data_IF_353430799759
#
_entry.id   IF_353430799759
#
_cell.length_a   1.000
_cell.length_b   1.000
_cell.length_c   1.000
_cell.angle_alpha   90.00
_cell.angle_beta   90.00
_cell.angle_gamma   90.00
#
_symmetry.space_group_name_H-M   'P 1'
#
loop_
_entity.id
_entity.type
_entity.pdbx_description
1 polymer ?
#
# COMPACT_ATOMS: atom_id res chain seq x y z
N UNK A 1 -7.64 -37.31 -9.46
CA UNK A 1 -8.11 -36.21 -8.91
C UNK A 1 -6.81 -35.50 -9.18
N UNK A 2 -6.77 -34.68 -10.37
CA UNK A 2 -6.43 -34.92 -11.56
C UNK A 2 -5.28 -33.91 -11.95
N UNK A 3 -4.00 -34.03 -12.61
CA UNK A 3 -3.08 -33.71 -12.89
C UNK A 3 -3.44 -32.19 -13.31
N UNK A 4 -4.36 -31.91 -13.57
CA UNK A 4 -4.68 -30.15 -13.98
C UNK A 4 -4.86 -29.02 -12.74
N UNK A 5 -5.49 -30.09 -11.60
CA UNK A 5 -5.29 -29.33 -10.21
C UNK A 5 -4.03 -29.22 -9.72
N UNK A 6 -3.23 -29.79 -9.64
CA UNK A 6 -1.94 -29.70 -9.44
C UNK A 6 -1.04 -28.36 -9.88
N UNK A 7 -1.36 -28.27 -11.42
CA UNK A 7 -0.44 -27.68 -12.30
C UNK A 7 -1.12 -26.46 -12.28
N UNK A 8 -2.22 -26.10 -12.00
CA UNK A 8 -2.71 -24.94 -11.51
C UNK A 8 -2.24 -24.14 -10.14
N UNK A 9 -1.99 -25.26 -8.56
CA UNK A 9 -1.40 -24.81 -8.24
C UNK A 9 -0.48 -24.71 -7.90
N UNK A 10 0.56 -25.24 -8.94
CA UNK A 10 1.85 -24.56 -9.19
C UNK A 10 2.32 -23.57 -9.63
N UNK A 11 1.42 -23.28 -10.86
CA UNK A 11 1.18 -21.94 -11.71
C UNK A 11 1.14 -20.90 -10.86
N UNK A 12 -0.11 -20.86 -9.45
CA UNK A 12 -0.28 -19.82 -8.13
C UNK A 12 1.36 -19.78 -7.63
N UNK A 13 1.74 -20.64 -7.01
CA UNK A 13 2.78 -20.90 -6.14
C UNK A 13 3.83 -20.17 -6.93
N UNK A 14 4.02 -20.03 -8.15
CA UNK A 14 5.25 -19.52 -9.32
C UNK A 14 5.03 -18.48 -9.45
N UNK A 15 3.85 -17.97 -9.17
CA UNK A 15 3.14 -16.26 -9.69
C UNK A 15 3.41 -15.55 -8.33
N UNK A 16 2.81 -16.23 -7.25
CA UNK A 16 3.46 -15.80 -5.76
C UNK A 16 4.68 -15.29 -5.80
N UNK A 17 5.64 -16.22 -5.54
CA UNK A 17 6.92 -16.45 -4.92
C UNK A 17 7.48 -16.21 -5.98
N UNK A 18 7.52 -15.34 -7.78
CA UNK A 18 7.97 -14.35 -8.76
C UNK A 18 7.35 -13.45 -8.40
N UNK A 19 6.18 -12.52 -8.11
CA UNK A 19 5.54 -11.62 -7.25
C UNK A 19 6.77 -11.08 -6.15
N UNK A 20 6.46 -12.00 -4.59
CA UNK A 20 7.36 -11.79 -3.68
C UNK A 20 8.47 -11.28 -4.51
N UNK A 21 9.29 -11.66 -4.97
CA UNK A 21 10.84 -11.65 -5.77
C UNK A 21 11.27 -10.08 -6.62
N UNK A 22 9.71 -10.32 -7.18
CA UNK A 22 10.22 -8.69 -7.87
C UNK A 22 9.81 -7.49 -7.03
N UNK A 23 8.85 -7.80 -6.20
CA UNK A 23 8.23 -6.83 -5.37
C UNK A 23 9.29 -6.31 -4.10
N UNK A 24 10.20 -7.86 -3.66
CA UNK A 24 11.22 -7.34 -2.94
C UNK A 24 12.55 -6.15 -3.65
N UNK A 25 12.61 -6.65 -5.00
CA UNK A 25 13.61 -6.40 -6.02
C UNK A 25 13.43 -4.63 -6.11
N UNK A 26 11.74 -3.94 -6.25
CA UNK A 26 11.13 -2.91 -6.18
C UNK A 26 10.85 -2.15 -4.66
N UNK A 27 11.43 -2.99 -3.63
CA UNK A 27 11.97 -2.76 -2.09
C UNK A 27 13.22 -2.17 -1.89
N UNK A 28 13.83 -3.14 -2.87
CA UNK A 28 15.35 -2.76 -2.76
C UNK A 28 15.76 -1.43 -3.73
N UNK A 29 15.18 -1.38 -4.48
CA UNK A 29 15.13 0.00 -5.31
C UNK A 29 15.11 1.04 -4.38
N UNK A 30 13.75 1.03 -3.90
CA UNK A 30 13.27 2.44 -3.09
C UNK A 30 14.25 2.73 -2.32
N UNK A 31 15.08 1.23 -1.14
CA UNK A 31 16.02 1.25 -0.04
C UNK A 31 17.10 2.05 -0.97
N UNK A 32 17.69 2.08 -2.13
CA UNK A 32 19.12 2.55 -2.85
C UNK A 32 18.79 3.95 -3.10
N UNK A 33 17.44 4.11 -3.49
CA UNK A 33 16.73 5.54 -3.16
C UNK A 33 17.02 6.32 -2.28
N UNK A 34 16.53 5.73 -1.24
CA UNK A 34 17.15 6.38 0.32
C UNK A 34 18.00 5.77 0.55
N UNK A 35 19.07 5.73 0.21
CA UNK A 35 21.27 5.66 0.23
C UNK A 35 20.60 4.48 1.69
N UNK A 36 20.24 3.91 1.82
CA UNK A 36 20.33 2.67 3.06
C UNK A 36 21.65 1.91 3.01
N UNK A 37 21.56 1.19 4.00
CA UNK A 37 22.93 0.13 4.04
C UNK A 37 22.08 -1.68 3.28
N UNK A 38 23.11 -2.33 3.09
CA UNK A 38 22.56 -3.82 2.63
C UNK A 38 21.33 -4.20 3.74
N UNK A 39 21.53 -3.67 5.13
CA UNK A 39 20.84 -4.36 6.02
C UNK A 39 19.05 -4.31 5.75
N UNK A 40 19.32 -2.54 5.47
CA UNK A 40 18.30 -2.01 5.36
C UNK A 40 17.41 -2.29 3.57
N UNK A 41 18.54 -2.33 2.97
CA UNK A 41 17.88 -3.47 1.46
C UNK A 41 17.04 -4.50 1.86
N UNK A 42 17.60 -5.26 2.78
CA UNK A 42 16.91 -6.84 3.16
C UNK A 42 15.50 -6.49 3.66
N UNK A 43 15.80 -5.85 4.91
CA UNK A 43 14.49 -5.82 5.64
C UNK A 43 13.56 -4.94 4.89
N UNK A 44 13.86 -3.80 3.87
CA UNK A 44 12.59 -3.18 3.23
C UNK A 44 12.30 -3.97 2.56
N UNK A 45 13.48 -4.84 1.59
CA UNK A 45 12.75 -6.06 0.33
C UNK A 45 12.22 -6.96 1.28
N UNK A 46 12.15 -7.41 2.63
CA UNK A 46 10.90 -8.57 3.37
C UNK A 46 9.68 -7.81 3.08
N UNK A 47 9.86 -6.46 4.01
CA UNK A 47 8.52 -5.79 4.57
C UNK A 47 8.00 -5.12 3.09
N UNK A 48 8.46 -4.91 1.93
CA UNK A 48 8.02 -4.85 0.35
C UNK A 48 7.30 -5.97 -0.13
N UNK A 49 8.15 -7.41 -0.27
CA UNK A 49 7.20 -8.21 -0.93
C UNK A 49 6.52 -9.35 0.48
N UNK A 50 6.29 -9.37 1.30
CA UNK A 50 6.23 -10.62 2.26
C UNK A 50 4.90 -9.09 3.16
N UNK A 51 4.88 -8.11 3.38
CA UNK A 51 4.32 -7.28 4.63
C UNK A 51 3.01 -7.38 4.13
N UNK A 52 2.51 -7.34 3.09
CA UNK A 52 1.00 -7.17 2.31
C UNK A 52 0.15 -9.02 3.18
N UNK A 53 1.08 -9.74 3.12
CA UNK A 53 0.38 -11.35 3.34
C UNK A 53 0.87 -11.86 4.94
N UNK A 54 1.76 -11.27 5.29
CA UNK A 54 1.37 -11.24 7.08
C UNK A 54 0.44 -10.28 7.39
N UNK A 55 0.57 -8.86 6.89
CA UNK A 55 -0.98 -8.15 7.67
C UNK A 55 -2.30 -8.66 7.44
N UNK A 56 -2.47 -9.76 6.47
CA UNK A 56 -3.43 -11.04 5.98
C UNK A 56 -3.40 -11.67 7.55
N UNK A 57 -2.41 -12.72 7.00
CA UNK A 57 -2.13 -13.27 7.82
C UNK A 57 -2.38 -13.52 9.66
N UNK A 58 -2.07 -12.02 10.26
CA UNK A 58 -2.31 -11.55 11.62
C UNK A 58 -3.47 -11.29 11.39
N UNK A 59 -4.13 -10.79 10.49
CA UNK A 59 -5.64 -10.12 10.69
C UNK A 59 -6.75 -11.26 10.93
N UNK A 60 -6.08 -12.07 10.52
CA UNK A 60 -6.84 -13.68 10.34
C UNK A 60 -7.20 -14.23 11.48
N UNK A 61 -5.87 -14.43 12.17
CA UNK A 61 -5.76 -15.13 13.42
C UNK A 61 -5.42 -16.52 13.48
N UNK A 62 -5.45 -17.17 12.05
CA UNK A 62 -5.78 -18.52 11.95
C UNK A 62 -4.28 -19.17 11.51
N UNK A 63 -3.56 -18.95 12.57
CA UNK A 63 -2.32 -19.65 13.02
C UNK A 63 -0.97 -18.43 12.88
N UNK A 64 0.27 -19.37 12.12
CA UNK A 64 1.04 -18.27 11.75
C UNK A 64 1.37 -18.14 10.55
N UNK A 65 1.50 -16.85 10.33
CA UNK A 65 1.74 -16.25 8.64
C UNK A 65 2.73 -17.11 7.73
N UNK A 66 2.12 -17.01 6.61
CA UNK A 66 2.31 -18.00 5.52
C UNK A 66 4.14 -17.85 5.22
N UNK A 67 4.53 -16.26 5.64
CA UNK A 67 5.79 -16.33 4.94
C UNK A 67 6.97 -16.47 5.81
N UNK A 68 5.95 -16.91 7.31
CA UNK A 68 7.19 -17.47 8.16
C UNK A 68 7.23 -18.61 8.25
N UNK A 69 6.24 -19.90 7.71
CA UNK A 69 5.94 -21.32 7.80
C UNK A 69 6.83 -21.80 6.32
N UNK A 70 7.12 -20.82 5.26
CA UNK A 70 7.13 -21.99 3.86
C UNK A 70 9.02 -20.71 3.60
N UNK A 71 9.83 -21.45 3.92
CA UNK A 71 11.02 -20.66 3.77
C UNK A 71 11.79 -19.98 2.55
N UNK A 72 10.43 -20.12 1.65
CA UNK A 72 10.91 -20.07 -0.09
C UNK A 72 10.40 -18.53 -0.62
N UNK A 73 9.43 -17.63 0.55
CA UNK A 73 9.30 -17.10 0.45
C UNK A 73 10.50 -15.94 0.89
N UNK A 74 10.61 -16.09 2.77
CA UNK A 74 11.74 -15.15 3.12
C UNK A 74 13.36 -15.32 1.97
N UNK A 75 13.62 -16.54 1.21
CA UNK A 75 14.61 -16.65 0.54
C UNK A 75 14.41 -15.45 -0.71
N UNK A 76 13.31 -15.98 -1.24
CA UNK A 76 13.00 -14.61 -2.57
C UNK A 76 12.96 -13.56 -2.41
N UNK A 77 12.26 -13.01 -0.78
CA UNK A 77 12.49 -11.39 -0.07
C UNK A 77 13.97 -11.21 0.00
N UNK A 78 15.27 -12.26 0.62
CA UNK A 78 16.40 -12.06 0.81
C UNK A 78 17.12 -11.48 -0.35
N UNK A 79 16.62 -12.80 -1.56
CA UNK A 79 17.18 -12.97 -2.57
C UNK A 79 17.04 -11.50 -3.41
N UNK A 80 15.79 -11.05 -3.52
CA UNK A 80 15.30 -9.57 -4.45
C UNK A 80 15.97 -8.65 -3.79
N UNK A 81 16.21 -8.31 -2.11
CA UNK A 81 17.44 -7.67 -1.22
C UNK A 81 18.25 -7.31 -2.19
N UNK A 82 19.15 -8.49 -1.80
CA UNK A 82 20.98 -8.33 -2.03
C UNK A 82 20.43 -8.58 -3.92
N UNK A 83 20.01 -9.15 -4.50
CA UNK A 83 20.06 -8.50 -6.20
C UNK A 83 19.81 -6.70 -6.31
N UNK A 84 18.52 -6.57 -5.43
CA UNK A 84 18.67 -4.98 -6.12
C UNK A 84 19.96 -4.57 -5.10
N UNK A 85 21.02 -4.55 -4.19
CA UNK A 85 21.65 -4.29 -4.02
C UNK A 85 22.44 -3.99 -4.90
N UNK A 86 23.09 -5.54 -5.29
CA UNK A 86 24.48 -5.27 -6.60
C UNK A 86 23.84 -4.72 -8.17
N UNK A 87 22.86 -5.07 -8.24
CA UNK A 87 22.16 -4.75 -9.65
C UNK A 87 21.34 -3.60 -9.99
N UNK A 88 21.83 -2.71 -10.88
CA UNK A 88 21.41 -1.54 -11.15
C UNK A 88 20.45 -1.45 -11.69
N UNK A 89 18.76 -1.40 -11.90
CA UNK A 89 17.61 -2.03 -12.56
C UNK A 89 17.69 -0.56 -13.34
N UNK A 90 18.20 0.07 -14.41
CA UNK A 90 18.21 0.80 -15.44
C UNK A 90 17.42 0.87 -16.82
N UNK A 91 17.46 -0.59 -17.23
CA UNK A 91 17.06 -1.19 -17.91
C UNK A 91 15.50 -1.21 -18.53
N UNK A 92 15.30 -0.89 -19.77
CA UNK A 92 14.04 -0.66 -20.18
C UNK A 92 13.29 -2.02 -20.07
N UNK A 93 13.88 -2.80 -20.46
CA UNK A 93 13.56 -3.83 -20.43
C UNK A 93 13.31 -5.06 -19.00
N UNK A 94 14.05 -4.87 -18.10
CA UNK A 94 13.83 -5.42 -16.95
C UNK A 94 13.07 -3.89 -16.14
N UNK A 95 12.49 -3.38 -16.41
CA UNK A 95 11.68 -2.40 -15.53
C UNK A 95 10.03 -2.92 -15.81
N UNK A 96 10.08 -3.12 -17.46
CA UNK A 96 8.71 -3.59 -17.98
C UNK A 96 8.44 -5.46 -17.13
N UNK A 97 9.92 -6.08 -17.44
CA UNK A 97 9.44 -7.32 -16.64
C UNK A 97 9.14 -7.14 -15.12
N UNK A 98 9.86 -6.44 -14.47
CA UNK A 98 9.11 -6.10 -12.89
C UNK A 98 7.36 -5.49 -13.21
N UNK A 99 7.21 -4.83 -13.88
CA UNK A 99 5.91 -3.96 -13.95
C UNK A 99 5.01 -5.48 -14.60
N UNK A 100 5.40 -6.41 -15.17
CA UNK A 100 4.52 -7.19 -15.55
C UNK A 100 4.45 -8.37 -14.38
N UNK A 101 5.38 -8.77 -13.58
CA UNK A 101 5.48 -9.70 -12.72
C UNK A 101 4.51 -8.86 -11.20
N UNK A 102 4.89 -7.42 -11.12
CA UNK A 102 4.35 -6.73 -10.15
C UNK A 102 2.42 -6.84 -10.29
N UNK A 103 1.94 -6.30 -11.62
CA UNK A 103 0.65 -6.63 -11.95
C UNK A 103 0.53 -8.15 -11.94
N UNK A 104 0.54 -9.25 -12.17
CA UNK A 104 -0.08 -10.69 -12.15
C UNK A 104 0.46 -10.41 -10.52
N UNK A 105 1.35 -10.53 -9.43
CA UNK A 105 1.59 -10.71 -8.19
C UNK A 105 0.37 -9.80 -8.22
N UNK A 106 -0.46 -8.49 -7.84
CA UNK A 106 -1.17 -7.56 -7.84
C UNK A 106 -2.64 -8.89 -7.81
N UNK A 107 -3.15 -8.92 -8.73
CA UNK A 107 -3.86 -10.30 -9.07
C UNK A 107 -4.23 -11.43 -8.17
N UNK A 108 -2.77 -11.96 -8.66
CA UNK A 108 -3.06 -13.16 -7.10
C UNK A 108 -3.05 -13.00 -5.96
N UNK A 109 -2.56 -12.33 -5.54
CA UNK A 109 -2.24 -11.81 -3.66
C UNK A 109 -4.15 -11.20 -3.23
N UNK A 110 -4.88 -10.51 -4.67
CA UNK A 110 -5.58 -10.32 -4.21
C UNK A 110 -6.77 -11.36 -4.08
N UNK A 111 -6.39 -12.39 -5.24
CA UNK A 111 -7.11 -13.89 -5.22
C UNK A 111 -7.31 -14.16 -3.91
N UNK A 112 -5.76 -14.80 -3.48
CA UNK A 112 -5.31 -15.27 -2.57
C UNK A 112 -6.33 -14.62 -1.32
N UNK A 113 -6.03 -13.40 -0.77
CA UNK A 113 -6.37 -12.69 0.44
C UNK A 113 -7.86 -13.18 0.58
N UNK A 114 -8.65 -12.95 -0.79
CA UNK A 114 -9.91 -12.73 -0.38
C UNK A 114 -10.56 -14.01 -0.58
N UNK A 115 -9.90 -15.52 -0.84
CA UNK A 115 -10.12 -16.63 -0.97
C UNK A 115 -10.11 -17.20 0.88
N UNK A 116 -8.58 -16.56 0.81
CA UNK A 116 -8.29 -16.78 2.64
C UNK A 116 -9.58 -16.73 3.52
N UNK A 117 -9.86 -15.37 3.18
CA UNK A 117 -10.86 -14.61 4.25
C UNK A 117 -12.23 -15.34 4.38
N UNK A 118 -12.41 -15.60 3.06
CA UNK A 118 -13.89 -16.39 2.78
C UNK A 118 -14.05 -17.92 3.67
N UNK A 119 -12.41 -18.44 3.31
CA UNK A 119 -12.37 -19.88 4.50
C UNK A 119 -12.36 -19.25 5.42
N UNK A 120 -11.73 -18.40 6.22
CA UNK A 120 -11.62 -17.95 7.25
C UNK A 120 -13.39 -17.82 7.76
N UNK A 121 -14.40 -17.49 6.99
CA UNK A 121 -16.04 -17.42 7.69
C UNK A 121 -16.20 -16.28 7.60
N UNK A 122 -15.23 -15.39 6.96
CA UNK A 122 -15.25 -13.87 7.04
C UNK A 122 -16.39 -13.39 5.79
N UNK A 123 -17.54 -12.30 6.18
CA UNK A 123 -18.58 -11.75 4.96
C UNK A 123 -17.53 -11.59 3.47
N UNK A 124 -18.55 -11.18 2.75
CA UNK A 124 -17.67 -10.91 1.56
C UNK A 124 -17.47 -9.49 1.22
N UNK A 125 -17.86 -8.62 1.92
CA UNK A 125 -16.91 -7.31 1.95
C UNK A 125 -15.62 -7.01 3.05
N UNK A 126 -15.26 -7.78 3.86
CA UNK A 126 -14.18 -8.15 4.90
C UNK A 126 -13.44 -8.74 3.52
N UNK A 127 -13.75 -9.62 2.73
CA UNK A 127 -13.02 -10.27 2.00
C UNK A 127 -12.59 -9.96 1.01
N UNK A 128 -13.05 -8.78 -0.23
CA UNK A 128 -12.64 -8.13 -0.60
C UNK A 128 -11.74 -7.18 -0.05
N UNK A 129 -12.29 -6.57 0.97
CA UNK A 129 -10.92 -5.29 1.75
C UNK A 129 -9.53 -6.26 2.09
N UNK A 130 -9.92 -7.89 2.99
CA UNK A 130 -8.48 -8.48 2.69
C UNK A 130 -7.89 -8.77 1.49
N UNK A 131 -8.53 -8.99 0.42
CA UNK A 131 -8.08 -9.26 -0.58
C UNK A 131 -6.87 -8.10 -1.24
N UNK A 132 -7.66 -6.52 -0.79
CA UNK A 132 -6.89 -5.30 -1.54
C UNK A 132 -5.70 -5.52 -0.82
N UNK A 133 -5.66 -5.67 0.95
CA UNK A 133 -4.82 -5.23 1.59
C UNK A 133 -3.80 -6.15 1.31
N UNK A 134 -3.96 -7.42 1.08
CA UNK A 134 -2.90 -8.41 0.66
C UNK A 134 -1.84 -7.90 -0.12
N UNK A 135 -2.66 -7.61 -1.46
CA UNK A 135 -2.01 -6.71 -2.75
C UNK A 135 -1.37 -5.46 -3.19
N UNK A 136 -1.79 -4.66 -1.94
CA UNK A 136 -0.90 -3.23 -1.63
C UNK A 136 -0.31 -3.50 -0.23
N UNK A 137 -0.75 -4.04 0.62
CA UNK A 137 -0.02 -3.83 1.68
C UNK A 137 1.50 -3.51 2.09
N UNK A 138 1.88 -4.59 1.16
CA UNK A 138 3.64 -4.67 1.24
C UNK A 138 4.16 -3.39 0.52
N UNK A 139 3.81 -2.81 -0.54
CA UNK A 139 4.15 -1.31 -0.84
C UNK A 139 4.02 -0.40 -0.02
N UNK A 140 2.74 -0.52 0.72
CA UNK A 140 1.92 0.30 2.08
C UNK A 140 3.16 0.49 2.77
N UNK A 141 3.72 -0.79 3.45
CA UNK A 141 4.67 -0.59 4.47
C UNK A 141 5.85 -0.41 4.34
N UNK A 142 6.61 -0.61 2.68
CA UNK A 142 8.17 0.01 2.88
C UNK A 142 7.35 1.93 2.25
N UNK A 143 6.44 2.32 2.13
CA UNK A 143 6.53 3.61 1.87
C UNK A 143 6.55 4.02 3.24
N UNK A 144 5.45 3.84 4.11
CA UNK A 144 5.18 4.29 5.29
C UNK A 144 6.53 4.31 5.77
N UNK A 145 7.65 3.34 5.92
CA UNK A 145 8.92 2.71 6.29
C UNK A 145 10.16 4.06 5.96
N UNK A 146 9.70 4.04 4.63
CA UNK A 146 10.51 5.64 3.84
C UNK A 146 9.81 6.89 4.35
N UNK A 147 9.25 6.88 5.06
CA UNK A 147 8.53 8.45 5.68
C UNK A 147 7.71 8.75 4.31
N UNK A 148 7.31 7.95 3.63
CA UNK A 148 6.15 8.55 2.27
C UNK A 148 4.88 8.04 2.71
N UNK A 149 3.99 9.59 2.10
CA UNK A 149 2.88 8.75 1.67
C UNK A 149 2.72 7.66 0.87
N UNK A 150 1.98 6.56 1.34
CA UNK A 150 1.57 4.92 0.61
C UNK A 150 0.57 5.50 -0.55
N UNK A 151 1.62 5.59 -2.15
CA UNK A 151 1.50 5.61 -3.33
C UNK A 151 -0.36 4.80 -3.61
N UNK A 152 -0.62 4.21 -3.21
CA UNK A 152 -2.42 3.75 -2.76
C UNK A 152 -3.08 4.96 -2.56
N UNK A 153 -2.91 5.80 -2.19
CA UNK A 153 -3.57 7.26 -1.73
C UNK A 153 -3.55 8.70 -2.90
N UNK A 154 -2.70 7.94 -4.03
CA UNK A 154 -2.90 9.00 -5.23
C UNK A 154 -1.74 9.00 -5.69
N UNK A 155 -1.85 10.06 -6.60
CA UNK A 155 -0.89 10.43 -7.15
C UNK A 155 0.17 8.94 -8.57
N UNK A 156 -0.45 7.69 -8.47
CA UNK A 156 -0.27 6.83 -9.43
C UNK A 156 -1.31 6.73 -10.11
N UNK A 157 -1.08 5.21 -10.99
CA UNK A 157 -2.17 4.71 -11.67
C UNK A 157 -3.11 3.72 -11.13
N UNK A 158 -4.30 3.32 -11.39
CA UNK A 158 -4.83 2.37 -10.88
C UNK A 158 -4.53 1.62 -9.92
N UNK A 159 -3.44 1.13 -9.25
CA UNK A 159 -3.04 0.12 -8.55
C UNK A 159 -4.22 -0.51 -7.74
N UNK A 160 -4.70 0.45 -6.62
CA UNK A 160 -5.69 -0.34 -5.69
C UNK A 160 -7.10 -0.40 -6.32
N UNK A 161 -7.20 0.07 -7.23
CA UNK A 161 -8.72 -0.72 -8.62
C UNK A 161 -8.33 -1.72 -9.06
N UNK A 162 -7.13 -2.21 -9.54
CA UNK A 162 -7.35 -3.00 -9.82
C UNK A 162 -7.06 -3.89 -8.53
N UNK A 163 -6.73 -3.81 -7.67
CA UNK A 163 -6.53 -5.29 -7.04
C UNK A 163 -8.16 -5.26 -6.03
N UNK A 164 -8.40 -3.91 -5.91
CA UNK A 164 -10.20 -3.83 -5.38
C UNK A 164 -11.02 -4.96 -6.55
N UNK A 165 -10.80 -4.84 -7.84
CA UNK A 165 -11.23 -5.09 -9.28
C UNK A 165 -11.24 -6.79 -9.06
N UNK A 166 -9.72 -7.58 -8.56
CA UNK A 166 -9.66 -8.82 -8.83
C UNK A 166 -10.22 -9.67 -7.60
N UNK A 167 -9.98 -8.69 -6.41
CA UNK A 167 -10.44 -9.45 -5.09
C UNK A 167 -11.79 -9.42 -5.10
N UNK A 168 -12.98 -8.82 -5.89
CA UNK A 168 -14.43 -8.56 -5.98
C UNK A 168 -14.36 -9.35 -7.35
N UNK A 169 -13.60 -9.65 -8.34
CA UNK A 169 -14.01 -10.74 -8.99
C UNK A 169 -13.68 -12.48 -7.86
N UNK A 170 -12.80 -12.80 -7.29
CA UNK A 170 -12.24 -14.02 -6.46
C UNK A 170 -13.65 -13.85 -5.37
N UNK A 171 -14.13 -13.12 -4.88
CA UNK A 171 -15.07 -13.28 -3.98
C UNK A 171 -16.38 -13.64 -4.62
N UNK A 172 -16.56 -13.25 -6.04
CA UNK A 172 -18.41 -13.87 -6.29
C UNK A 172 -17.94 -15.02 -7.45
N UNK A 173 -17.26 -15.37 -7.81
CA UNK A 173 -16.60 -16.58 -8.53
C UNK A 173 -16.42 -17.55 -7.17
N UNK A 174 -15.35 -17.15 -6.69
CA UNK A 174 -15.88 -18.34 -5.15
C UNK A 174 -16.85 -18.64 -4.56
N UNK A 175 -18.01 -17.51 -4.27
CA UNK A 175 -19.14 -17.87 -3.53
C UNK A 175 -20.15 -18.40 -4.99
N UNK A 176 -19.99 -19.03 -6.54
CA UNK A 176 -20.53 -19.67 -7.68
C UNK A 176 -19.74 -21.13 -7.59
N UNK A 177 -18.61 -21.40 -6.74
CA UNK A 177 -17.85 -22.68 -6.57
C UNK A 177 -16.82 -22.66 -7.51
N UNK A 178 -16.84 -21.29 -8.07
CA UNK A 178 -15.21 -21.49 -9.32
C UNK A 178 -14.28 -21.07 -8.48
N UNK A 179 -13.60 -21.24 -7.67
CA UNK A 179 -12.53 -20.64 -6.96
C UNK A 179 -11.22 -20.74 -8.06
N UNK A 180 -11.15 -21.89 -8.70
CA UNK A 180 -10.03 -21.97 -9.68
C UNK A 180 -9.88 -20.87 -10.90
N UNK A 181 -11.08 -20.85 -11.17
CA UNK A 181 -11.50 -19.79 -12.45
C UNK A 181 -11.56 -18.03 -12.49
N UNK A 182 -11.64 -18.13 -10.71
CA UNK A 182 -11.61 -17.21 -9.86
C UNK A 182 -10.25 -16.24 -9.62
N UNK A 183 -9.10 -17.30 -9.28
CA UNK A 183 -7.93 -16.83 -9.60
C UNK A 183 -7.05 -16.61 -10.57
N UNK A 184 -7.65 -17.57 -11.80
CA UNK A 184 -7.24 -16.84 -13.05
C UNK A 184 -7.57 -15.76 -13.49
N UNK A 185 -9.21 -15.47 -13.65
CA UNK A 185 -9.79 -13.89 -13.64
C UNK A 185 -9.21 -13.02 -12.80
N UNK A 186 -9.13 -13.14 -11.95
CA UNK A 186 -8.08 -12.20 -10.86
C UNK A 186 -6.69 -11.87 -11.30
N UNK A 187 -6.29 -12.81 -11.74
CA UNK A 187 -4.88 -12.31 -11.89
C UNK A 187 -4.36 -11.49 -13.07
N UNK A 188 -5.27 -12.26 -14.16
CA UNK A 188 -5.59 -12.05 -15.53
C UNK A 188 -6.34 -10.40 -15.93
N UNK A 189 -7.31 -10.10 -15.23
CA UNK A 189 -8.31 -8.62 -15.05
C UNK A 189 -7.20 -7.81 -14.40
N UNK A 190 -6.81 -8.04 -12.88
CA UNK A 190 -5.91 -7.05 -12.46
C UNK A 190 -4.85 -6.67 -12.86
N UNK A 191 -4.13 -7.60 -13.36
CA UNK A 191 -2.58 -7.50 -14.35
C UNK A 191 -2.86 -6.74 -15.57
N UNK A 192 -3.93 -6.79 -16.44
CA UNK A 192 -4.43 -6.10 -17.81
C UNK A 192 -5.14 -4.65 -17.17
N UNK A 193 -5.43 -4.33 -16.06
CA UNK A 193 -6.43 -2.87 -15.72
C UNK A 193 -5.10 -2.55 -15.55
N UNK A 194 -4.07 -3.19 -14.34
CA UNK A 194 -2.73 -1.89 -14.10
C UNK A 194 -1.49 -2.10 -15.24
N UNK A 195 -1.48 -2.59 -16.09
CA UNK A 195 -1.20 -2.40 -17.13
C UNK A 195 -0.79 -1.55 -17.65
N UNK A 196 -2.79 -1.76 -18.54
CA UNK A 196 -3.41 -0.68 -19.43
C UNK A 196 -3.33 0.63 -18.75
N UNK A 197 -4.06 0.79 -17.10
CA UNK A 197 -3.64 2.53 -16.33
C UNK A 197 -2.34 2.49 -16.79
N UNK A 198 -1.52 1.75 -16.65
CA UNK A 198 -0.21 2.42 -16.79
C UNK A 198 0.07 2.78 -18.28
N UNK A 199 -0.05 1.82 -19.10
CA UNK A 199 0.37 2.32 -20.34
C UNK A 199 -0.23 3.75 -20.81
N UNK A 200 -1.53 4.12 -20.76
CA UNK A 200 -2.08 5.35 -20.82
C UNK A 200 -2.32 6.19 -19.74
N UNK A 201 -1.45 6.00 -18.87
CA UNK A 201 -1.60 7.10 -18.01
C UNK A 201 -3.10 7.43 -17.02
N UNK A 202 -3.66 6.08 -16.77
CA UNK A 202 -5.24 6.69 -16.02
C UNK A 202 -4.62 6.89 -14.55
N UNK A 203 -5.00 7.73 -14.24
CA UNK A 203 -5.14 8.63 -12.47
C UNK A 203 -6.42 8.96 -12.15
N UNK A 204 -6.68 8.42 -10.72
CA UNK A 204 -8.24 8.47 -10.40
C UNK A 204 -8.05 10.31 -10.20
N UNK A 205 -9.60 11.21 -9.98
CA UNK A 205 -9.47 12.63 -9.47
C UNK A 205 -8.74 12.71 -8.36
N UNK A 206 -8.31 13.75 -8.09
CA UNK A 206 -8.14 13.76 -6.99
C UNK A 206 -8.77 14.83 -5.88
N UNK A 207 -9.14 14.49 -4.77
CA UNK A 207 -10.21 15.58 -4.28
C UNK A 207 -10.26 16.95 -4.38
N UNK A 208 -11.43 17.57 -5.13
CA UNK A 208 -11.65 19.08 -5.03
C UNK A 208 -10.89 20.07 -3.67
N UNK A 209 -10.25 20.80 -3.72
CA UNK A 209 -9.61 21.40 -2.79
C UNK A 209 -11.55 22.28 -2.02
N UNK A 210 -12.00 22.06 -1.23
CA UNK A 210 -13.04 22.41 -0.59
C UNK A 210 -12.13 23.45 -0.09
N UNK A 211 -12.34 24.71 -0.63
CA UNK A 211 -11.86 26.21 0.10
C UNK A 211 -13.11 26.05 1.37
N UNK A 212 -12.73 25.60 2.35
CA UNK A 212 -13.49 25.82 3.68
C UNK A 212 -13.36 26.76 4.19
N UNK A 213 -13.90 28.56 3.64
CA UNK A 213 -13.94 30.05 4.13
C UNK A 213 -12.87 29.99 5.51
N UNK A 214 -11.86 30.39 6.00
CA UNK A 214 -11.16 29.29 7.39
C UNK A 214 -12.42 30.58 8.65
N UNK A 215 -12.56 29.56 9.01
CA UNK A 215 -13.92 29.76 10.31
C UNK A 215 -13.23 31.43 10.85
N UNK A 216 -13.89 32.19 10.68
CA UNK A 216 -13.95 33.56 11.55
C UNK A 216 -13.52 33.40 13.55
N UNK A 217 -13.27 32.03 13.51
CA UNK A 217 -13.16 31.76 14.71
C UNK A 217 -11.54 31.37 14.83
N UNK A 218 -10.55 31.59 14.03
CA UNK A 218 -9.63 32.10 14.16
C UNK A 218 -9.38 33.77 14.80
N UNK A 219 -10.08 33.88 15.69
CA UNK A 219 -9.74 35.14 16.47
C UNK A 219 -7.99 35.79 16.62
N UNK A 220 -7.70 36.84 15.36
CA UNK A 220 -6.61 37.29 15.07
C UNK A 220 -6.21 37.11 16.70
N UNK A 221 -5.19 36.59 17.01
CA UNK A 221 -4.39 36.35 18.53
C UNK A 221 -3.66 37.84 18.61
N UNK A 222 -3.61 38.73 17.90
CA UNK A 222 -3.00 40.45 18.33
C UNK A 222 -4.35 40.78 18.91
N UNK A 223 -5.03 41.00 18.40
CA UNK A 223 -6.44 41.64 19.01
C UNK A 223 -7.52 40.83 19.97
N UNK A 224 -6.87 39.57 20.37
CA UNK A 224 -7.46 39.10 21.57
C UNK A 224 -6.18 39.29 22.52
N UNK A 225 -5.03 39.35 22.64
CA UNK A 225 -3.68 40.01 23.27
C UNK A 225 -4.39 41.54 23.24
N UNK A 226 -4.15 42.32 22.79
CA UNK A 226 -5.01 43.86 22.47
C UNK A 226 -6.31 44.15 23.68
N UNK A 227 -7.13 43.20 23.00
CA UNK A 227 -7.89 43.49 24.38
C UNK A 227 -8.03 42.84 25.89
N UNK A 228 -7.11 42.01 25.62
CA UNK A 228 -6.99 41.88 27.57
C UNK A 228 -6.03 42.56 27.65
N UNK A 229 -5.06 43.60 26.53
CA UNK A 229 -4.52 44.77 27.45
C UNK A 229 -4.72 45.93 27.74
N UNK A 230 -6.20 46.36 26.84
CA UNK A 230 -6.70 47.18 27.23
C UNK A 230 -7.46 47.04 28.74
N UNK A 231 -8.54 45.94 28.47
CA UNK A 231 -9.06 45.57 29.98
C UNK A 231 -8.18 45.15 31.28
N UNK A 232 -6.61 45.28 30.95
CA UNK A 232 -5.92 45.64 32.44
C UNK A 232 -5.64 47.25 32.71
N UNK A 233 -5.53 47.82 31.97
CA UNK A 233 -4.97 49.03 32.01
C UNK A 233 -6.40 50.00 32.41
N UNK A 234 -7.57 49.40 31.66
CA UNK A 234 -8.68 50.19 32.23
C UNK A 234 -9.10 49.61 33.69
N UNK A 235 -8.69 48.87 34.42
CA UNK A 235 -8.73 48.36 35.24
C UNK A 235 -7.33 49.09 36.58
N UNK A 236 -6.89 48.83 36.09
CA UNK A 236 -4.94 49.69 36.51
C UNK A 236 -5.50 51.55 36.46
N UNK A 237 -6.53 52.18 36.14
CA UNK A 237 -6.55 53.41 35.82
C UNK A 237 -6.11 54.10 34.55
N UNK A 238 -4.90 53.35 34.20
CA UNK A 238 -4.18 54.12 33.06
C UNK A 238 -4.85 54.18 31.69
N UNK A 239 -4.91 55.68 32.15
CA UNK A 239 -5.53 56.64 30.65
C UNK A 239 -4.56 56.89 29.28
N UNK A 240 -4.76 55.92 28.57
CA UNK A 240 -3.81 55.55 27.25
C UNK A 240 -3.47 57.08 26.58
N UNK A 241 -4.36 57.94 26.59
CA UNK A 241 -3.95 59.32 26.51
C UNK A 241 -3.16 60.77 27.13
N UNK A 242 -2.89 59.92 28.44
CA UNK A 242 -2.01 60.65 29.45
C UNK A 242 -0.54 60.33 29.21
N UNK A 243 0.07 61.62 28.32
CA UNK A 243 1.48 61.67 28.54
C UNK A 243 2.43 62.06 29.65
N UNK A 244 2.40 61.06 30.57
CA UNK A 244 3.55 61.76 31.80
C UNK A 244 3.00 61.10 33.30
N UNK A 245 4.01 59.90 33.53
CA UNK A 245 4.46 60.23 34.37
C UNK A 245 5.66 59.38 34.22
N UNK A 246 7.21 59.69 33.62
CA UNK A 246 8.56 59.44 33.95
C UNK A 246 9.24 59.17 35.19
N UNK A 247 9.55 57.66 35.85
CA UNK A 247 10.92 57.63 35.84
C UNK A 247 11.67 56.22 35.43
#
# INVERSE_FOLDING_TARGET
MNTESETLFEIIRFVDLAGVLANAILGGVAARTARLDIVGFVVLAIMSGLGGGMIRDTLLQQGTPAALLDPAYLICAILGGVIAYFVTFNGRWTRRVLLLLDALAVGCWSAVGAQKALEAGLGWLPAILLGMITAVGGGMVRDIMLLKVPTIFGGNTLYATSALLASTEMVILSKLGFVAIGTGVAILSGAALSLLAKRYGWILPTGYALRIPKPILLLNPRAWRQRRLDARNARNGVNPDDPGVGV
#
